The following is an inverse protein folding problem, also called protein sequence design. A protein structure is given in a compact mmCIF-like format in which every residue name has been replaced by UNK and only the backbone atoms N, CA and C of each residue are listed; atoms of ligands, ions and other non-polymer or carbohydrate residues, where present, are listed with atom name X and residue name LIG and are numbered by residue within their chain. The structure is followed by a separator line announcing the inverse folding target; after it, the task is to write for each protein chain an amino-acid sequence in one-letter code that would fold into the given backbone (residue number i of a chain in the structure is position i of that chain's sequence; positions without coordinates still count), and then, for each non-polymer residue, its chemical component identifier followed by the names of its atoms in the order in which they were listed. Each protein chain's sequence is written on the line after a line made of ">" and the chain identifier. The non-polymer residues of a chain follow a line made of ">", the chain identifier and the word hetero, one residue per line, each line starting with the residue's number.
data_IF_064670241306
#
_entry.id   IF_064670241306
#
_cell.length_a   1.000
_cell.length_b   1.000
_cell.length_c   1.000
_cell.angle_alpha   90.00
_cell.angle_beta   90.00
_cell.angle_gamma   90.00
#
_symmetry.space_group_name_H-M   'P 1'
#
loop_
_entity.id
_entity.type
_entity.pdbx_description
1 polymer ?
#
# COMPACT_ATOMS: atom_id res chain seq x y z
N UNK A 1 -12.79 -26.58 -3.13
CA UNK A 1 -13.94 -25.75 -2.61
C UNK A 1 -13.23 -24.98 -1.89
N UNK A 2 -12.64 -23.33 -2.69
CA UNK A 2 -12.49 -22.56 -1.25
C UNK A 2 -12.99 -21.59 -0.72
N UNK A 3 -13.50 -21.67 0.76
CA UNK A 3 -14.12 -20.72 1.32
C UNK A 3 -13.68 -19.39 1.34
N UNK A 4 -14.64 -18.24 1.36
CA UNK A 4 -14.80 -16.95 1.48
C UNK A 4 -13.03 -16.69 2.43
N UNK A 5 -12.96 -17.20 3.49
CA UNK A 5 -11.66 -16.77 4.16
C UNK A 5 -10.61 -17.13 3.70
N UNK A 6 -10.13 -17.96 2.20
CA UNK A 6 -8.87 -18.19 1.55
C UNK A 6 -8.16 -19.17 2.43
N UNK A 7 -8.84 -20.29 3.27
CA UNK A 7 -8.45 -21.18 3.66
C UNK A 7 -8.27 -23.01 2.60
N UNK A 8 -7.33 -23.21 2.61
CA UNK A 8 -6.93 -24.28 1.90
C UNK A 8 -6.52 -26.07 2.22
N UNK A 9 -6.94 -27.11 2.47
CA UNK A 9 -6.52 -27.95 3.15
C UNK A 9 -5.48 -29.18 1.92
N UNK A 10 -4.47 -29.35 2.67
CA UNK A 10 -3.90 -30.40 2.32
C UNK A 10 -3.14 -31.55 3.24
N UNK A 11 -3.17 -33.02 2.16
CA UNK A 11 -3.42 -33.97 3.37
C UNK A 11 -1.91 -34.34 2.80
N UNK A 12 -1.08 -34.74 4.33
CA UNK A 12 0.02 -35.30 4.04
C UNK A 12 -0.09 -36.60 4.10
N UNK A 13 0.78 -37.42 3.30
CA UNK A 13 0.85 -38.94 3.27
C UNK A 13 2.37 -39.04 4.05
N UNK A 14 2.44 -39.92 5.29
CA UNK A 14 3.32 -40.08 6.23
C UNK A 14 3.39 -41.42 5.94
N UNK A 15 4.61 -42.10 6.09
CA UNK A 15 5.49 -43.51 5.99
C UNK A 15 4.76 -44.41 7.23
N UNK A 16 4.22 -43.99 8.27
CA UNK A 16 3.54 -44.40 9.01
C UNK A 16 2.35 -44.14 9.86
N UNK A 17 0.97 -44.27 9.00
CA UNK A 17 -0.30 -44.24 9.93
C UNK A 17 -0.97 -42.94 10.28
N UNK A 18 -0.21 -41.49 10.23
CA UNK A 18 -1.57 -40.66 10.13
C UNK A 18 -1.33 -39.63 9.46
N UNK A 19 -1.87 -38.89 8.66
CA UNK A 19 -1.82 -38.01 7.91
C UNK A 19 -2.18 -37.02 8.86
N UNK A 20 -1.11 -36.01 9.20
CA UNK A 20 -1.68 -34.59 9.84
C UNK A 20 -1.32 -33.73 8.56
N UNK A 21 -3.15 -33.46 8.96
CA UNK A 21 -3.19 -32.71 7.51
C UNK A 21 -2.77 -30.90 8.17
N UNK A 22 -2.05 -30.25 7.33
CA UNK A 22 -2.06 -28.79 7.67
C UNK A 22 -2.58 -27.72 7.23
N UNK A 23 -2.87 -26.77 8.08
CA UNK A 23 -4.11 -25.88 7.45
C UNK A 23 -3.13 -24.44 6.90
N UNK A 24 -3.61 -24.35 5.92
CA UNK A 24 -2.43 -22.94 4.80
C UNK A 24 -3.67 -21.77 5.47
N UNK A 25 -3.00 -21.10 5.60
CA UNK A 25 -3.78 -19.88 5.67
C UNK A 25 -3.17 -18.02 4.72
N UNK A 26 -3.49 -17.47 3.55
CA UNK A 26 -3.44 -16.83 3.14
C UNK A 26 -3.49 -15.17 3.54
N UNK A 27 -3.00 -14.60 3.55
CA UNK A 27 -3.05 -12.75 3.90
C UNK A 27 -3.66 -12.46 2.38
N UNK A 28 -4.82 -12.48 1.99
CA UNK A 28 -5.15 -11.17 1.04
C UNK A 28 -4.20 -10.33 0.65
N UNK A 29 -3.88 -9.97 -0.66
CA UNK A 29 -3.12 -8.76 -1.05
C UNK A 29 -3.58 -7.83 -2.28
N UNK A 30 -4.56 -7.21 -1.81
CA UNK A 30 -5.30 -6.32 -2.83
C UNK A 30 -6.70 -7.08 -3.48
N UNK A 31 -7.05 -6.46 -4.20
CA UNK A 31 -9.08 -6.45 -4.32
C UNK A 31 -8.94 -7.00 -5.56
N UNK A 32 -10.21 -7.54 -5.93
CA UNK A 32 -11.05 -7.55 -7.34
C UNK A 32 -11.75 -6.90 -7.73
N UNK A 33 -12.02 -6.39 -8.65
CA UNK A 33 -13.14 -4.79 -9.23
C UNK A 33 -14.44 -4.79 -8.75
N UNK A 34 -14.91 -6.39 -7.88
CA UNK A 34 -16.46 -6.56 -7.45
C UNK A 34 -15.91 -6.46 -6.07
N UNK A 35 -14.90 -6.72 -5.73
CA UNK A 35 -15.09 -6.03 -4.22
C UNK A 35 -14.64 -4.71 -4.05
N UNK A 36 -14.24 -3.60 -4.81
CA UNK A 36 -14.80 -2.23 -4.73
C UNK A 36 -16.44 -1.88 -4.82
N UNK A 37 -16.82 -1.15 -3.66
CA UNK A 37 -17.79 -0.33 -3.76
C UNK A 37 -17.97 1.08 -3.27
N UNK A 38 -18.33 2.14 -4.35
CA UNK A 38 -18.25 3.62 -3.83
C UNK A 38 -18.83 3.55 -2.59
N UNK A 39 -17.88 4.21 -2.09
CA UNK A 39 -18.36 5.39 -0.75
C UNK A 39 -16.96 4.25 0.56
N UNK A 40 -16.57 3.04 0.03
CA UNK A 40 -16.13 1.93 1.20
C UNK A 40 -14.61 2.36 1.33
N UNK A 41 -14.10 2.65 2.62
CA UNK A 41 -12.66 3.15 3.45
C UNK A 41 -12.34 1.93 3.93
N UNK A 42 -10.67 1.78 3.01
CA UNK A 42 -9.78 1.07 3.59
C UNK A 42 -9.18 1.60 4.22
N UNK A 43 -9.10 1.36 5.56
CA UNK A 43 -8.00 1.93 6.83
C UNK A 43 -6.43 1.10 7.39
N UNK A 44 -5.20 1.60 6.01
CA UNK A 44 -3.96 0.81 5.83
C UNK A 44 -3.68 0.45 7.43
N UNK A 45 -3.01 -0.84 8.26
CA UNK A 45 -2.10 -1.08 9.27
C UNK A 45 -0.94 -1.59 8.92
N UNK A 46 0.43 -1.38 9.38
CA UNK A 46 0.37 -0.59 10.67
C UNK A 46 1.04 0.95 10.22
N UNK A 47 0.63 1.75 10.88
CA UNK A 47 1.51 2.92 10.69
C UNK A 47 3.07 2.93 10.69
N UNK A 48 3.46 4.03 10.21
CA UNK A 48 5.35 4.26 9.77
C UNK A 48 5.40 5.41 10.38
N UNK A 49 6.46 5.54 11.41
CA UNK A 49 7.59 6.83 12.16
C UNK A 49 8.35 7.32 10.98
N UNK A 50 8.29 8.26 10.52
CA UNK A 50 9.32 8.81 9.55
C UNK A 50 10.55 9.28 10.57
N UNK A 51 11.95 8.50 9.88
CA UNK A 51 13.32 8.79 10.70
C UNK A 51 13.93 9.68 9.80
N UNK A 52 15.14 10.52 10.60
CA UNK A 52 15.97 11.05 9.19
C UNK A 52 16.75 10.00 8.17
N UNK A 53 17.13 8.87 8.74
CA UNK A 53 17.62 8.51 7.98
C UNK A 53 16.30 7.75 6.49
N UNK A 54 15.57 7.73 6.89
CA UNK A 54 14.52 7.50 5.85
C UNK A 54 14.12 8.50 4.96
N UNK A 55 14.34 9.67 5.27
CA UNK A 55 14.26 11.18 4.19
C UNK A 55 15.84 11.16 3.68
N UNK A 56 16.78 11.12 4.62
CA UNK A 56 18.58 11.47 3.73
C UNK A 56 18.34 10.40 2.81
N UNK A 57 17.78 8.94 3.09
CA UNK A 57 18.13 7.78 1.77
C UNK A 57 17.30 8.11 0.75
N UNK A 58 15.99 8.53 1.21
CA UNK A 58 15.02 8.75 -0.07
C UNK A 58 15.44 10.26 -1.09
N UNK A 59 16.24 11.11 -0.58
CA UNK A 59 16.87 12.55 -0.78
C UNK A 59 17.94 11.74 -1.63
N UNK A 60 18.63 10.74 -1.33
CA UNK A 60 19.61 10.47 -2.15
C UNK A 60 19.73 9.91 -3.51
N UNK A 61 18.83 8.50 -3.08
CA UNK A 61 18.25 7.95 -4.36
C UNK A 61 17.31 8.23 -5.54
N UNK A 62 17.08 9.56 -5.08
CA UNK A 62 15.75 10.38 -5.87
C UNK A 62 16.51 12.02 -6.34
N UNK A 63 17.95 12.09 -6.08
CA UNK A 63 18.76 13.11 -6.38
C UNK A 63 18.01 14.40 -5.77
N UNK A 64 17.25 14.34 -4.89
CA UNK A 64 16.84 15.40 -4.31
C UNK A 64 17.90 16.06 -3.16
N UNK A 65 18.87 17.09 -3.94
CA UNK A 65 19.94 17.55 -2.83
C UNK A 65 19.25 19.05 -2.46
N UNK A 66 17.65 19.19 -2.12
CA UNK A 66 17.64 20.65 -1.32
C UNK A 66 17.52 20.67 -0.21
N UNK A 67 19.00 21.80 0.57
CA UNK A 67 19.59 21.30 2.03
C UNK A 67 18.31 21.58 3.26
N UNK A 68 17.04 22.18 2.74
CA UNK A 68 15.73 21.92 3.73
C UNK A 68 15.83 20.65 4.19
N UNK A 69 15.90 19.70 3.41
CA UNK A 69 15.59 17.49 3.94
C UNK A 69 16.62 17.74 4.76
N UNK A 70 17.75 17.66 4.43
CA UNK A 70 19.29 17.30 4.53
C UNK A 70 20.18 18.12 5.55
N UNK A 71 20.04 19.09 6.07
CA UNK A 71 20.99 20.64 6.36
C UNK A 71 20.42 21.00 7.24
N UNK A 72 20.72 20.58 8.86
CA UNK A 72 20.23 21.30 9.64
C UNK A 72 20.29 22.62 10.21
N UNK A 73 21.51 23.02 9.70
CA UNK A 73 22.05 24.57 9.89
C UNK A 73 21.51 25.12 8.83
N UNK A 74 21.78 24.74 7.44
CA UNK A 74 20.78 25.62 6.56
C UNK A 74 19.18 25.78 7.00
N UNK A 75 18.24 24.69 7.82
CA UNK A 75 16.94 24.51 8.01
C UNK A 75 16.71 25.32 9.16
N UNK A 76 17.96 25.73 10.57
CA UNK A 76 17.53 26.59 11.38
C UNK A 76 17.52 27.74 10.97
N UNK A 77 18.00 28.42 10.37
CA UNK A 77 18.94 29.66 9.96
C UNK A 77 18.01 30.04 8.51
N UNK A 78 17.59 29.52 7.41
CA UNK A 78 16.87 29.98 6.36
C UNK A 78 15.53 29.25 5.90
N UNK A 79 14.93 28.51 6.74
CA UNK A 79 13.60 27.73 6.47
C UNK A 79 12.62 28.37 7.40
N UNK A 80 11.38 28.50 7.04
CA UNK A 80 10.66 28.97 7.88
C UNK A 80 10.57 28.08 8.99
N UNK A 81 10.38 26.49 8.70
CA UNK A 81 9.98 26.06 9.93
C UNK A 81 11.15 26.02 10.96
N UNK A 82 12.25 26.30 11.14
CA UNK A 82 13.71 26.15 11.67
C UNK A 82 13.81 24.60 11.76
N UNK A 83 13.58 24.04 10.98
CA UNK A 83 14.07 22.30 11.35
C UNK A 83 13.84 22.15 9.88
N UNK A 84 14.88 20.86 9.45
CA UNK A 84 14.25 19.86 8.24
C UNK A 84 13.03 19.36 8.44
N UNK A 85 12.44 19.72 7.25
CA UNK A 85 11.45 18.62 6.40
C UNK A 85 11.12 18.03 5.86
N UNK A 86 10.33 16.77 6.00
CA UNK A 86 10.65 15.45 5.24
C UNK A 86 9.95 16.01 4.11
N UNK A 87 11.14 15.40 2.98
CA UNK A 87 10.66 15.60 1.58
C UNK A 87 9.21 15.14 1.66
N UNK A 88 8.22 15.86 0.51
CA UNK A 88 6.74 15.78 0.52
C UNK A 88 7.09 14.15 -0.63
N UNK A 89 7.65 13.75 -1.33
CA UNK A 89 7.66 13.08 -1.98
C UNK A 89 7.92 11.26 -1.35
N UNK A 90 8.71 11.03 -0.48
CA UNK A 90 8.77 10.42 0.57
C UNK A 90 7.37 10.33 1.20
N UNK A 91 6.51 10.82 1.95
CA UNK A 91 5.58 10.99 2.67
C UNK A 91 4.36 10.67 1.55
N UNK A 92 4.33 11.09 0.56
CA UNK A 92 3.54 10.31 -0.80
C UNK A 92 3.66 8.96 -1.15
N UNK A 93 5.25 8.47 -0.92
CA UNK A 93 6.08 6.96 -1.68
C UNK A 93 5.07 6.45 -0.27
N UNK A 94 5.03 7.13 0.87
CA UNK A 94 5.20 5.82 2.08
C UNK A 94 3.08 6.04 2.00
N UNK A 95 2.32 6.79 2.20
CA UNK A 95 1.22 6.94 2.19
C UNK A 95 0.85 5.91 1.05
N UNK A 96 1.09 5.78 -0.02
CA UNK A 96 0.94 5.03 -1.39
C UNK A 96 1.43 3.48 -1.49
N UNK A 97 2.33 3.12 -0.73
CA UNK A 97 2.86 1.94 -0.31
C UNK A 97 1.62 1.29 0.59
N UNK A 98 1.67 1.95 1.58
CA UNK A 98 0.57 1.19 2.47
C UNK A 98 -0.31 1.19 2.15
N UNK A 99 -1.17 2.10 1.35
CA UNK A 99 -2.55 1.51 0.53
C UNK A 99 -2.65 0.36 -0.78
N UNK A 100 -0.93 -0.42 -0.77
CA UNK A 100 -0.95 -1.72 -1.97
C UNK A 100 -1.62 -2.87 -1.30
N UNK A 101 -1.47 -2.91 0.23
CA UNK A 101 -2.15 -4.66 0.22
C UNK A 101 -3.64 -4.36 -0.14
N UNK A 102 -4.27 -3.28 0.27
CA UNK A 102 -5.58 -3.27 0.14
C UNK A 102 -6.15 -2.75 -1.44
N UNK A 103 -5.41 -1.89 -1.98
CA UNK A 103 -5.98 -1.68 -3.26
C UNK A 103 -5.08 -1.91 -4.40
N UNK A 104 -4.05 -2.12 -4.48
CA UNK A 104 -3.21 -2.01 -5.82
C UNK A 104 -2.32 -3.44 -5.72
N UNK A 105 -2.33 -4.00 -4.72
CA UNK A 105 -1.72 -5.98 -4.97
C UNK A 105 -2.34 -6.52 -6.04
N UNK A 106 -3.50 -6.51 -6.08
CA UNK A 106 -3.53 -7.67 -7.33
C UNK A 106 -4.10 -6.84 -8.49
N UNK A 107 -3.80 -5.23 -8.57
CA UNK A 107 -4.26 -4.52 -9.74
C UNK A 107 -3.29 -4.50 -10.76
N UNK A 108 -3.76 -4.38 -12.38
CA UNK A 108 -2.69 -4.92 -13.83
C UNK A 108 -1.95 -3.59 -13.30
N UNK A 109 -2.86 -2.22 -13.34
CA UNK A 109 -1.66 -1.25 -13.25
C UNK A 109 -2.12 0.10 -12.68
N UNK A 110 -1.51 1.09 -11.77
CA UNK A 110 -1.63 2.05 -11.56
C UNK A 110 -1.87 3.00 -12.68
N UNK A 111 -3.07 3.45 -13.27
CA UNK A 111 -3.02 4.30 -14.60
C UNK A 111 -2.43 5.54 -14.25
N UNK A 112 -2.99 6.04 -12.77
CA UNK A 112 -2.47 7.70 -13.00
C UNK A 112 -2.44 8.04 -11.44
N UNK A 113 -2.00 8.96 -11.30
CA UNK A 113 -2.01 10.00 -10.08
C UNK A 113 -2.12 11.36 -10.77
N UNK A 114 -3.65 11.73 -9.27
CA UNK A 114 -4.23 12.79 -10.21
C UNK A 114 -4.23 13.77 -8.67
N UNK A 115 -3.99 15.09 -8.68
CA UNK A 115 -4.86 16.21 -7.41
C UNK A 115 -3.82 15.77 -5.95
N UNK A 116 -2.16 16.05 -6.18
CA UNK A 116 -1.37 15.36 -5.12
C UNK A 116 -1.19 17.04 -4.42
N UNK A 117 -2.00 16.22 -3.45
CA UNK A 117 -1.46 17.47 -1.88
C UNK A 117 -1.03 17.27 -1.31
N UNK A 118 0.36 18.18 -0.51
CA UNK A 118 0.96 18.31 0.58
C UNK A 118 0.48 19.48 1.21
N UNK A 119 -0.44 18.98 2.74
CA UNK A 119 -1.29 20.02 3.53
C UNK A 119 -0.82 20.90 4.57
N UNK A 120 0.27 19.77 4.55
CA UNK A 120 1.25 19.87 5.98
C UNK A 120 2.51 19.53 5.77
N UNK A 121 3.87 20.31 6.28
CA UNK A 121 5.22 19.69 6.66
C UNK A 121 4.88 18.59 7.36
N UNK A 122 5.87 17.72 7.36
CA UNK A 122 5.96 16.77 8.04
C UNK A 122 7.05 16.79 8.58
N UNK A 123 7.65 16.10 9.75
CA UNK A 123 9.27 16.05 10.28
C UNK A 123 9.37 14.73 10.47
N UNK A 124 10.84 14.82 10.84
CA UNK A 124 11.27 13.40 11.87
C UNK A 124 10.78 13.09 12.80
N UNK A 125 10.00 12.13 13.37
CA UNK A 125 9.84 11.44 13.87
C UNK A 125 8.19 11.31 13.76
N UNK A 126 7.45 12.26 12.83
CA UNK A 126 6.01 12.28 12.63
C UNK A 126 5.56 10.69 12.26
N UNK A 127 4.52 9.77 12.69
CA UNK A 127 3.97 8.68 12.62
C UNK A 127 2.77 8.85 11.50
N UNK A 128 3.01 8.15 10.36
CA UNK A 128 1.83 8.23 9.33
C UNK A 128 1.19 7.03 9.43
N UNK A 129 -0.06 7.47 8.66
CA UNK A 129 -1.39 6.26 8.68
C UNK A 129 -1.71 6.68 7.67
N UNK A 130 -2.62 5.44 6.64
CA UNK A 130 -3.07 6.26 5.57
C UNK A 130 -4.51 4.91 5.68
N UNK A 131 -5.34 6.08 4.84
CA UNK A 131 -6.85 5.70 4.45
C UNK A 131 -7.39 5.81 3.33
N UNK A 132 -7.86 4.64 2.27
CA UNK A 132 -8.15 4.84 1.04
C UNK A 132 -9.93 4.63 0.86
N UNK A 133 -10.21 5.77 0.42
CA UNK A 133 -12.29 5.96 0.19
C UNK A 133 -12.44 5.66 -1.75
N UNK A 134 -13.20 4.80 -2.04
CA UNK A 134 -13.38 4.38 -3.36
C UNK A 134 -14.96 5.29 -3.76
N UNK A 135 -14.16 5.81 -4.83
CA UNK A 135 -15.09 6.99 -4.90
C UNK A 135 -15.62 6.33 -6.50
N UNK A 136 -15.22 5.65 -7.49
CA UNK A 136 -15.76 4.90 -8.42
C UNK A 136 -15.35 3.75 -8.18
N UNK A 137 -16.35 2.45 -8.93
CA UNK A 137 -15.58 1.56 -9.81
C UNK A 137 -16.16 1.09 -10.92
N UNK A 138 -16.03 0.67 -12.23
CA UNK A 138 -16.82 0.38 -13.68
C UNK A 138 -16.11 -0.78 -14.36
N UNK A 139 -16.94 -1.27 -14.67
CA UNK A 139 -16.20 -2.23 -15.91
C UNK A 139 -15.51 -1.22 -17.01
N UNK A 140 -14.57 -2.03 -18.06
CA UNK A 140 -14.36 -2.06 -19.02
C UNK A 140 -14.58 -2.43 -20.28
N UNK A 141 -15.04 -1.84 -21.57
CA UNK A 141 -14.93 -2.70 -22.49
C UNK A 141 -14.73 -4.47 -22.98
N UNK A 142 -13.62 -4.43 -22.18
CA UNK A 142 -12.86 -5.60 -22.97
C UNK A 142 -13.33 -7.05 -21.80
N UNK A 143 -14.10 -6.57 -20.85
CA UNK A 143 -14.73 -7.43 -20.02
C UNK A 143 -13.97 -8.40 -18.62
N UNK A 144 -12.74 -8.25 -18.64
CA UNK A 144 -12.25 -8.97 -17.89
C UNK A 144 -11.60 -8.48 -16.76
N UNK A 145 -11.70 -6.75 -16.91
CA UNK A 145 -11.36 -5.80 -16.09
C UNK A 145 -11.96 -4.55 -15.76
N UNK A 146 -11.95 -3.74 -14.71
CA UNK A 146 -12.33 -2.27 -14.39
C UNK A 146 -11.03 -1.25 -14.06
N UNK A 147 -12.16 -0.18 -13.89
CA UNK A 147 -11.47 1.29 -13.75
C UNK A 147 -11.65 1.43 -12.21
N UNK A 148 -10.81 1.44 -11.69
CA UNK A 148 -11.44 2.02 -9.70
C UNK A 148 -10.49 3.46 -9.70
N UNK A 149 -11.36 4.36 -9.05
CA UNK A 149 -10.67 5.43 -9.42
C UNK A 149 -11.23 5.43 -7.23
N UNK A 150 -9.83 5.92 -6.72
CA UNK A 150 -9.64 6.09 -5.46
C UNK A 150 -8.83 7.55 -4.91
N UNK A 151 -9.30 8.07 -3.52
CA UNK A 151 -9.13 8.88 -2.98
C UNK A 151 -7.99 8.24 -1.28
N UNK A 152 -6.76 8.58 -1.69
CA UNK A 152 -5.93 8.04 -0.66
C UNK A 152 -5.60 9.60 0.32
N UNK A 153 -5.67 9.52 1.84
CA UNK A 153 -5.02 10.74 2.35
C UNK A 153 -4.18 9.81 3.56
N UNK A 154 -2.90 10.61 3.72
CA UNK A 154 -1.51 10.68 4.85
C UNK A 154 -2.35 11.30 6.19
N UNK A 155 -2.44 10.89 7.00
CA UNK A 155 -2.64 11.55 8.39
C UNK A 155 -1.59 10.77 9.43
N UNK A 156 -1.06 12.08 10.37
CA UNK A 156 0.01 11.92 11.29
C UNK A 156 -0.44 11.35 12.86
N UNK A 157 0.34 11.25 13.33
CA UNK A 157 0.27 10.66 15.26
C UNK A 157 -1.14 11.97 15.48
N UNK A 158 -1.41 13.46 15.38
CA UNK A 158 -2.25 14.35 15.94
C UNK A 158 -3.50 14.20 15.45
N UNK A 159 -3.85 13.13 14.17
CA UNK A 159 -4.51 12.79 13.33
C UNK A 159 -5.15 14.43 12.27
N UNK A 160 -3.86 14.72 11.73
CA UNK A 160 -3.88 15.91 10.99
C UNK A 160 -3.64 15.30 9.71
N UNK A 161 -4.46 15.93 8.29
CA UNK A 161 -3.78 15.43 7.53
C UNK A 161 -2.73 15.84 6.84
N UNK A 162 -1.79 14.63 6.36
CA UNK A 162 -0.33 16.05 5.65
C UNK A 162 -0.18 15.76 4.33
N UNK A 163 -0.66 14.62 3.98
CA UNK A 163 -0.99 14.78 2.33
C UNK A 163 -2.51 13.99 1.90
N UNK A 164 -2.64 14.60 0.44
CA UNK A 164 -4.03 13.76 -0.17
C UNK A 164 -3.60 13.48 -1.76
N UNK A 165 -4.13 12.39 -1.91
CA UNK A 165 -4.01 12.16 -3.31
C UNK A 165 -5.04 11.30 -4.07
N UNK A 166 -5.68 11.14 -5.58
CA UNK A 166 -6.62 10.58 -5.73
C UNK A 166 -5.72 9.91 -7.09
N UNK A 167 -6.07 8.76 -7.26
CA UNK A 167 -5.52 7.40 -8.12
C UNK A 167 -6.22 6.73 -9.07
N UNK A 168 -6.39 6.63 -10.30
CA UNK A 168 -7.05 5.58 -11.16
C UNK A 168 -6.11 4.13 -11.64
N UNK A 169 -6.92 2.86 -11.27
CA UNK A 169 -6.28 1.70 -10.92
C UNK A 169 -7.09 0.94 -11.84
N UNK A 170 -6.29 -0.01 -13.02
CA UNK A 170 -6.97 -0.76 -13.43
C UNK A 170 -7.10 -2.22 -13.19
N UNK A 171 -8.24 -2.78 -12.42
CA UNK A 171 -8.09 -3.95 -11.65
C UNK A 171 -8.81 -5.27 -12.12
N UNK A 172 -8.31 -6.43 -12.85
CA UNK A 172 -9.19 -7.95 -12.80
C UNK A 172 -10.15 -7.93 -12.13
N UNK A 173 -11.11 -8.58 -13.17
CA UNK A 173 -12.31 -8.84 -12.29
C UNK A 173 -11.80 -10.23 -11.75
N UNK A 174 -12.17 -11.28 -10.50
CA UNK A 174 -12.05 -12.41 -10.18
C UNK A 174 -11.82 -12.95 -10.80
N UNK A 175 -13.02 -13.43 -11.43
CA UNK A 175 -13.08 -14.49 -12.38
C UNK A 175 -12.04 -14.76 -13.54
N UNK A 176 -10.92 -13.62 -13.90
CA UNK A 176 -10.10 -13.11 -14.87
C UNK A 176 -8.61 -12.83 -13.99
N UNK A 177 -8.47 -12.63 -13.16
CA UNK A 177 -7.14 -12.34 -12.07
C UNK A 177 -6.31 -14.05 -12.33
N UNK A 178 -5.03 -13.55 -12.84
CA UNK A 178 -3.78 -14.67 -12.55
C UNK A 178 -4.02 -15.11 -11.54
N UNK A 179 -4.09 -16.24 -11.26
CA UNK A 179 -3.38 -17.17 -10.16
C UNK A 179 -1.96 -16.62 -9.81
N UNK A 180 -2.09 -16.66 -8.14
CA UNK A 180 -0.66 -16.41 -7.27
C UNK A 180 0.06 -17.84 -7.68
N UNK A 181 1.18 -17.71 -7.88
CA UNK A 181 2.29 -19.14 -7.75
C UNK A 181 3.46 -18.57 -6.84
N UNK A 182 3.96 -19.92 -6.44
CA UNK A 182 5.25 -20.13 -5.15
C UNK A 182 6.06 -20.62 -5.97
N UNK A 183 7.23 -20.52 -6.07
CA UNK A 183 8.92 -21.54 -6.63
C UNK A 183 8.22 -22.96 -6.05
N UNK A 184 7.53 -23.26 -5.26
CA UNK A 184 6.61 -24.66 -4.66
C UNK A 184 5.64 -24.86 -4.51
N UNK A 185 5.35 -26.30 -4.69
CA UNK A 185 3.30 -26.72 -4.55
C UNK A 185 3.50 -27.27 -2.87
N UNK A 186 3.13 -25.92 -2.39
CA UNK A 186 2.32 -26.62 -0.88
C UNK A 186 3.36 -27.10 0.02
N UNK A 187 3.32 -28.19 0.81
CA UNK A 187 3.83 -28.54 1.73
C UNK A 187 5.06 -29.39 2.10
N UNK A 188 5.87 -29.17 0.76
CA UNK A 188 7.25 -29.98 0.67
C UNK A 188 8.58 -29.32 1.38
N UNK A 189 8.05 -28.03 1.37
CA UNK A 189 8.74 -27.47 2.44
C UNK A 189 9.06 -27.75 3.91
N UNK A 190 7.91 -28.41 4.20
CA UNK A 190 7.66 -28.63 6.08
C UNK A 190 7.50 -29.71 5.85
N UNK A 191 7.75 -30.74 4.92
CA UNK A 191 7.54 -32.46 5.13
C UNK A 191 8.62 -33.16 5.92
#
# INVERSE_FOLDING_TARGET
>A
MVDRAGVSYVALVGHRGEARSMTVHERPFGRHLEDFVAGDVYRHWPGKTITEYDDHLFCMVTMNHHPLHTDAWYAERSSPQGRNVVVGNLVYSLVLGMSVPDVSGSAVANLEVETLRHTRPTFHGDTIYAETRVLEARETSKGDRGIVTVETKGINQDAEEVCSFRRRLMVWKRASAPARSRPYDGTDIWA
#
